data_IF_717361254178
#
_entry.id   IF_717361254178
#
_cell.length_a   1.000
_cell.length_b   1.000
_cell.length_c   1.000
_cell.angle_alpha   90.00
_cell.angle_beta   90.00
_cell.angle_gamma   90.00
#
_symmetry.space_group_name_H-M   'P 1'
#
loop_
_entity.id
_entity.type
_entity.pdbx_description
1 polymer ?
#
# COMPACT_ATOMS: atom_id res chain seq x y z
N UNK A 1 -16.37 25.26 8.63
CA UNK A 1 -15.28 26.19 7.89
C UNK A 1 -15.91 25.70 6.14
N UNK A 2 -14.92 26.79 5.49
CA UNK A 2 -15.10 26.36 4.06
C UNK A 2 -13.55 25.62 3.61
N UNK A 3 -13.31 24.12 3.67
CA UNK A 3 -12.60 23.20 3.40
C UNK A 3 -12.18 23.07 2.23
N UNK A 4 -10.70 23.54 1.26
CA UNK A 4 -10.65 22.75 0.07
C UNK A 4 -9.38 21.54 0.15
N UNK A 5 -9.75 20.50 -0.32
CA UNK A 5 -8.94 19.23 -0.31
C UNK A 5 -8.76 19.11 -1.85
N UNK A 6 -6.87 19.24 -1.89
CA UNK A 6 -6.33 19.05 -3.48
C UNK A 6 -5.73 17.58 -3.19
N UNK A 7 -6.33 17.12 -4.21
CA UNK A 7 -5.75 15.30 -4.64
C UNK A 7 -7.14 14.30 -3.85
N UNK A 8 -7.48 13.80 -5.30
CA UNK A 8 -8.39 12.49 -4.87
C UNK A 8 -8.17 11.06 -4.85
N UNK A 9 -6.54 11.08 -4.24
CA UNK A 9 -6.53 9.98 -3.45
C UNK A 9 -6.96 9.61 -2.62
N UNK A 10 -6.28 8.36 -1.57
CA UNK A 10 -6.92 7.61 -0.68
C UNK A 10 -6.90 8.21 0.54
N UNK A 11 -5.83 9.55 0.83
CA UNK A 11 -5.52 10.39 1.56
C UNK A 11 -6.39 11.62 1.55
N UNK A 12 -6.74 12.23 0.14
CA UNK A 12 -7.64 13.27 0.32
C UNK A 12 -9.03 13.20 -0.14
N UNK A 13 -9.63 11.45 -0.32
CA UNK A 13 -10.93 10.97 -0.07
C UNK A 13 -11.63 10.91 1.87
N UNK A 14 -9.95 10.56 2.48
CA UNK A 14 -10.21 10.69 4.03
C UNK A 14 -10.10 11.62 4.74
N UNK A 15 -9.42 12.81 4.26
CA UNK A 15 -9.63 13.89 4.67
C UNK A 15 -10.82 14.39 4.53
N UNK A 16 -11.71 14.60 3.12
CA UNK A 16 -12.72 15.10 2.54
C UNK A 16 -13.73 14.56 3.47
N UNK A 17 -14.18 13.14 3.36
CA UNK A 17 -15.09 12.45 4.72
C UNK A 17 -14.91 13.15 5.64
N UNK A 18 -13.49 13.33 6.88
CA UNK A 18 -13.76 13.64 8.02
C UNK A 18 -13.80 15.27 7.92
N UNK A 19 -13.93 15.95 7.12
CA UNK A 19 -13.90 17.09 7.19
C UNK A 19 -15.78 17.30 7.11
N UNK A 20 -16.28 16.74 5.68
CA UNK A 20 -17.62 16.87 5.80
C UNK A 20 -18.55 15.81 6.84
N UNK A 21 -18.03 14.87 8.05
CA UNK A 21 -18.45 14.46 9.00
C UNK A 21 -18.25 15.59 10.29
N UNK A 22 -16.79 16.33 10.24
CA UNK A 22 -16.99 17.14 11.40
C UNK A 22 -17.66 19.33 11.29
N UNK A 23 -18.45 18.79 9.81
CA UNK A 23 -19.65 19.99 9.90
C UNK A 23 -19.17 20.68 8.32
N UNK A 24 -17.82 20.49 8.21
CA UNK A 24 -16.94 21.56 6.99
C UNK A 24 -17.98 21.52 5.74
N UNK A 25 -17.62 22.56 5.26
CA UNK A 25 -18.09 22.51 3.84
C UNK A 25 -16.82 22.35 2.99
N UNK A 26 -17.05 21.06 2.31
CA UNK A 26 -16.01 20.64 1.80
C UNK A 26 -15.79 20.39 -0.07
N UNK A 27 -14.55 21.22 -0.48
CA UNK A 27 -14.55 21.16 -1.94
C UNK A 27 -13.20 20.13 -2.57
N UNK A 28 -13.76 18.80 -3.02
CA UNK A 28 -12.26 18.04 -3.22
C UNK A 28 -12.10 18.37 -4.84
N UNK A 29 -10.53 18.55 -4.54
CA UNK A 29 -10.33 18.66 -6.26
C UNK A 29 -9.45 17.41 -7.24
N UNK A 30 -9.43 16.73 -8.15
CA UNK A 30 -8.56 16.04 -8.75
C UNK A 30 -8.25 16.16 -9.89
N UNK A 31 -6.99 16.42 -10.22
CA UNK A 31 -6.34 16.81 -11.75
C UNK A 31 -6.68 15.40 -12.66
N UNK A 32 -6.47 14.07 -12.46
CA UNK A 32 -6.88 13.24 -13.02
C UNK A 32 -8.13 12.71 -13.53
N UNK A 33 -8.59 12.06 -14.01
CA UNK A 33 -10.29 11.85 -14.64
C UNK A 33 -10.57 10.45 -13.89
N UNK A 34 -9.91 10.20 -13.00
CA UNK A 34 -10.17 8.76 -12.04
C UNK A 34 -10.02 9.43 -10.49
N UNK A 35 -10.96 8.79 -9.91
CA UNK A 35 -10.76 8.91 -8.62
C UNK A 35 -9.84 7.96 -8.06
N UNK A 36 -8.93 7.52 -6.81
CA UNK A 36 -8.18 6.56 -6.15
C UNK A 36 -6.94 7.14 -6.32
N UNK A 37 -5.99 8.39 -7.02
CA UNK A 37 -4.45 8.45 -6.80
C UNK A 37 -3.76 7.19 -7.69
N UNK A 38 -3.34 6.51 -6.92
CA UNK A 38 -2.19 5.52 -7.41
C UNK A 38 -2.94 4.33 -7.12
N UNK A 39 -3.61 3.80 -6.29
CA UNK A 39 -4.33 2.70 -6.17
C UNK A 39 -6.44 2.98 -6.26
N UNK A 40 -5.69 2.29 -7.95
CA UNK A 40 -6.96 2.68 -8.78
C UNK A 40 -7.42 1.59 -10.03
N UNK A 41 -8.36 1.13 -10.18
CA UNK A 41 -8.24 0.70 -11.73
C UNK A 41 -7.90 1.53 -12.76
N UNK A 42 -7.94 0.81 -13.99
CA UNK A 42 -7.32 0.99 -15.19
C UNK A 42 -7.96 0.66 -16.35
N UNK A 43 -8.32 0.70 -17.69
CA UNK A 43 -9.17 -0.15 -18.35
C UNK A 43 -8.05 -0.71 -19.20
N UNK A 44 -7.92 -1.90 -19.84
CA UNK A 44 -7.15 -2.36 -20.17
C UNK A 44 -8.06 -3.29 -21.52
N UNK A 45 -8.14 -3.42 -22.77
CA UNK A 45 -8.80 -3.80 -23.56
C UNK A 45 -10.09 -4.34 -22.96
N UNK A 46 -11.04 -3.55 -22.25
CA UNK A 46 -12.44 -3.68 -21.89
C UNK A 46 -12.62 -4.43 -20.82
N UNK A 47 -11.39 -4.63 -19.95
CA UNK A 47 -11.52 -5.23 -18.93
C UNK A 47 -10.83 -3.92 -17.60
N UNK A 48 -11.34 -3.76 -16.76
CA UNK A 48 -10.88 -3.34 -15.67
C UNK A 48 -10.00 -4.23 -14.62
N UNK A 49 -8.84 -3.17 -14.81
CA UNK A 49 -7.71 -3.93 -14.07
C UNK A 49 -7.23 -3.02 -12.95
N UNK A 50 -6.49 -3.09 -11.85
CA UNK A 50 -5.81 -2.48 -11.01
C UNK A 50 -4.33 -1.66 -11.31
N UNK A 51 -3.94 -0.61 -11.23
CA UNK A 51 -2.99 -0.23 -11.29
C UNK A 51 -1.59 -0.56 -10.95
N UNK A 52 -2.01 -1.42 -9.82
CA UNK A 52 -1.42 -2.11 -8.97
C UNK A 52 -1.99 -3.36 -8.04
N UNK A 53 -1.36 -4.45 -7.58
CA UNK A 53 -1.74 -5.60 -7.27
C UNK A 53 -1.91 -5.09 -5.43
N UNK A 54 -2.93 -4.91 -4.62
CA UNK A 54 -2.82 -4.30 -3.50
C UNK A 54 -3.30 -5.26 -2.76
N UNK A 55 -2.80 -5.60 -1.43
CA UNK A 55 -3.15 -6.35 -0.08
C UNK A 55 -2.89 -5.09 0.85
N UNK A 56 -4.84 -5.09 1.62
CA UNK A 56 -5.32 -4.89 2.79
C UNK A 56 -4.97 -6.08 3.98
N UNK A 57 -4.44 -5.79 5.28
CA UNK A 57 -4.43 -6.39 6.20
C UNK A 57 -5.35 -6.05 7.61
N UNK A 58 -5.94 -6.79 8.29
CA UNK A 58 -6.93 -6.60 9.19
C UNK A 58 -6.46 -5.41 10.44
N UNK A 59 -5.20 -5.21 10.36
CA UNK A 59 -4.98 -3.80 11.21
C UNK A 59 -5.07 -2.45 10.66
N UNK A 60 -5.40 -3.05 9.68
CA UNK A 60 -5.70 -1.74 8.56
C UNK A 60 -7.16 -0.86 9.29
N UNK A 61 -7.15 -0.33 10.71
CA UNK A 61 -8.37 -0.50 11.12
C UNK A 61 -8.78 1.13 10.83
N UNK A 62 -8.27 2.14 10.61
CA UNK A 62 -8.98 3.39 9.84
C UNK A 62 -9.57 3.17 8.40
N UNK A 63 -8.83 2.63 7.61
CA UNK A 63 -9.27 2.39 6.16
C UNK A 63 -10.13 1.79 6.34
N UNK A 64 -10.29 0.51 7.55
CA UNK A 64 -11.69 -0.27 7.33
C UNK A 64 -13.07 0.38 8.03
N UNK A 65 -12.96 1.44 8.98
CA UNK A 65 -13.64 2.19 9.49
C UNK A 65 -14.31 3.25 8.61
N UNK A 66 -13.18 3.69 7.77
CA UNK A 66 -13.57 4.86 6.90
C UNK A 66 -14.70 4.00 5.28
N UNK A 67 -14.23 2.51 5.35
CA UNK A 67 -15.27 2.03 4.42
C UNK A 67 -16.28 2.02 5.05
N UNK A 68 -16.42 1.61 6.12
CA UNK A 68 -17.83 1.34 6.62
C UNK A 68 -18.60 2.27 6.81
N UNK A 69 -17.78 3.49 7.12
CA UNK A 69 -18.55 5.45 7.43
C UNK A 69 -19.12 5.75 5.76
N UNK A 70 -18.36 4.76 4.54
CA UNK A 70 -19.03 4.67 3.40
C UNK A 70 -20.04 4.19 2.79
N UNK A 71 -20.31 3.06 3.63
CA UNK A 71 -20.91 2.37 3.40
C UNK A 71 -20.42 0.87 2.37
N UNK A 72 -19.37 1.01 2.48
CA UNK A 72 -18.87 -0.24 1.80
C UNK A 72 -18.94 -1.46 2.81
N UNK A 73 -19.34 -2.64 2.07
CA UNK A 73 -19.88 -3.88 2.53
C UNK A 73 -18.25 -4.86 2.54
N UNK A 74 -17.32 -4.70 3.02
CA UNK A 74 -15.92 -5.01 3.66
C UNK A 74 -16.04 -6.67 3.33
N UNK A 75 -17.35 -7.14 4.00
CA UNK A 75 -17.36 -8.83 2.94
C UNK A 75 -17.33 -9.20 2.02
N UNK A 76 -18.28 -8.40 1.04
CA UNK A 76 -18.07 -8.41 -0.26
C UNK A 76 -17.19 -7.81 -1.31
N UNK A 77 -15.87 -6.80 -0.96
CA UNK A 77 -14.98 -6.32 -1.66
C UNK A 77 -14.16 -7.40 -1.12
N UNK A 78 -13.82 -7.91 -0.07
CA UNK A 78 -12.50 -8.57 0.11
C UNK A 78 -12.72 -10.26 0.01
N UNK A 79 -11.62 -10.70 -0.31
CA UNK A 79 -11.60 -12.10 0.27
C UNK A 79 -10.40 -12.21 1.43
N UNK A 80 -10.98 -12.34 2.08
CA UNK A 80 -10.06 -12.24 3.75
C UNK A 80 -9.80 -14.01 4.12
N UNK A 81 -8.52 -14.12 3.93
CA UNK A 81 -8.23 -14.85 4.45
C UNK A 81 -6.81 -14.93 6.02
N UNK A 82 -6.86 -16.27 6.52
CA UNK A 82 -5.60 -15.66 7.45
C UNK A 82 -4.07 -15.86 6.70
N UNK A 83 -3.54 -14.79 7.31
CA UNK A 83 -2.17 -15.06 6.86
C UNK A 83 -1.30 -15.87 6.04
N UNK A 84 -1.14 -16.20 5.13
CA UNK A 84 -0.83 -17.21 4.24
C UNK A 84 0.83 -16.69 3.40
N UNK A 85 2.09 -17.28 3.39
CA UNK A 85 2.86 -17.35 2.80
C UNK A 85 3.38 -18.72 2.13
N UNK A 86 2.37 -19.23 0.82
CA UNK A 86 2.53 -20.46 0.01
C UNK A 86 3.50 -20.21 -0.80
N UNK A 87 4.11 -20.93 -1.32
CA UNK A 87 5.19 -21.47 -2.26
C UNK A 87 4.71 -22.84 -3.08
N UNK A 88 4.56 -22.74 -4.39
CA UNK A 88 4.40 -23.65 -5.71
C UNK A 88 5.11 -24.99 -5.45
N UNK A 89 6.35 -24.80 -4.47
CA UNK A 89 6.69 -26.67 -4.07
C UNK A 89 6.18 -26.72 -2.75
N UNK A 90 4.85 -26.19 -2.06
CA UNK A 90 4.17 -26.43 -0.65
C UNK A 90 5.23 -25.65 0.43
N UNK A 91 6.20 -25.18 0.26
CA UNK A 91 6.88 -25.02 1.28
C UNK A 91 5.98 -23.28 1.81
N UNK A 92 6.33 -23.20 3.19
CA UNK A 92 6.26 -21.12 3.26
C UNK A 92 5.14 -21.84 4.71
N UNK A 93 4.53 -20.49 4.83
CA UNK A 93 4.18 -20.28 6.51
C UNK A 93 2.39 -20.12 6.07
N UNK A 94 2.16 -20.67 6.67
CA UNK A 94 0.39 -20.83 7.11
C UNK A 94 0.02 -20.57 8.46
N UNK A 95 -1.02 -19.56 8.52
CA UNK A 95 -1.44 -19.00 10.09
C UNK A 95 -2.71 -19.85 10.55
N UNK A 96 -2.80 -20.75 11.68
CA UNK A 96 -4.08 -21.11 12.06
C UNK A 96 -5.36 -20.03 11.90
N UNK A 97 -6.26 -20.33 12.30
CA UNK A 97 -7.11 -18.80 12.88
C UNK A 97 -7.01 -18.73 14.56
N UNK A 98 -7.18 -17.59 14.58
CA UNK A 98 -6.66 -17.38 16.30
C UNK A 98 -5.79 -16.19 17.05
N UNK A 99 -5.84 -15.57 17.74
CA UNK A 99 -4.90 -14.56 18.73
C UNK A 99 -3.48 -14.65 17.83
N UNK A 100 -3.53 -13.85 16.65
CA UNK A 100 -2.15 -13.37 15.45
C UNK A 100 -0.96 -14.04 16.31
N UNK A 101 -0.39 -13.52 17.79
CA UNK A 101 0.54 -13.34 18.22
C UNK A 101 0.95 -15.06 18.38
N UNK A 102 0.28 -16.13 18.96
CA UNK A 102 -0.09 -17.06 19.32
C UNK A 102 0.15 -18.19 17.84
N UNK A 103 -0.77 -17.78 17.09
CA UNK A 103 -1.05 -18.53 15.88
C UNK A 103 0.29 -18.77 15.34
N UNK A 104 0.78 -16.92 15.37
CA UNK A 104 2.55 -16.90 14.44
C UNK A 104 3.27 -18.34 14.93
N UNK A 105 3.51 -18.35 16.42
CA UNK A 105 4.41 -18.89 16.84
C UNK A 105 3.47 -20.66 16.17
N UNK A 106 2.68 -20.98 16.70
CA UNK A 106 2.37 -22.62 15.98
C UNK A 106 2.25 -22.36 14.62
N UNK A 107 2.35 -21.89 13.85
CA UNK A 107 2.99 -21.15 11.76
C UNK A 107 4.13 -21.48 12.25
N UNK A 108 4.94 -20.94 12.66
CA UNK A 108 6.38 -20.84 12.43
C UNK A 108 6.69 -22.76 12.90
N UNK A 109 6.26 -23.42 14.08
CA UNK A 109 6.44 -25.03 14.65
C UNK A 109 6.20 -25.55 13.31
N UNK A 110 5.16 -25.39 12.71
CA UNK A 110 4.33 -26.01 11.38
C UNK A 110 4.95 -25.84 10.08
N UNK A 111 5.80 -24.84 10.01
CA UNK A 111 5.95 -24.42 8.76
C UNK A 111 6.95 -25.27 7.78
N UNK A 112 6.41 -25.92 6.94
CA UNK A 112 7.15 -26.61 6.12
C UNK A 112 8.66 -25.94 4.73
N UNK A 113 9.97 -26.92 5.02
CA UNK A 113 10.86 -26.17 4.63
C UNK A 113 11.83 -25.34 5.57
N UNK A 114 11.56 -25.24 6.59
CA UNK A 114 12.31 -25.19 7.84
C UNK A 114 13.11 -26.27 8.80
N UNK A 115 14.27 -26.54 8.81
CA UNK A 115 14.97 -27.29 10.12
C UNK A 115 13.97 -26.51 11.24
N UNK A 116 14.47 -27.60 12.23
CA UNK A 116 14.26 -27.55 13.83
C UNK A 116 15.31 -26.26 14.46
N UNK A 117 16.55 -25.97 13.69
CA UNK A 117 16.63 -24.83 14.13
C UNK A 117 16.63 -23.49 13.48
N UNK A 118 16.19 -23.70 12.49
CA UNK A 118 15.38 -22.32 11.78
C UNK A 118 14.35 -21.79 12.45
N UNK A 119 13.34 -22.81 12.94
CA UNK A 119 12.46 -22.27 13.59
C UNK A 119 12.44 -21.77 14.92
N UNK A 120 13.55 -22.34 16.01
CA UNK A 120 14.26 -22.12 17.50
C UNK A 120 14.25 -20.73 16.91
N UNK A 121 15.35 -20.01 16.21
CA UNK A 121 16.09 -19.24 16.20
C UNK A 121 14.96 -18.01 15.63
N UNK A 122 14.23 -18.48 14.50
CA UNK A 122 12.93 -17.24 14.36
C UNK A 122 12.14 -17.07 15.90
N UNK A 123 11.67 -18.16 16.59
CA UNK A 123 10.79 -17.80 17.95
C UNK A 123 11.92 -17.28 18.93
N UNK A 124 13.24 -17.29 19.10
CA UNK A 124 14.10 -16.36 19.68
C UNK A 124 14.44 -15.35 18.79
N UNK A 125 14.39 -14.83 18.06
CA UNK A 125 14.08 -13.54 17.93
C UNK A 125 12.70 -13.18 17.86
N UNK A 126 11.75 -13.07 17.43
CA UNK A 126 10.40 -12.71 17.96
C UNK A 126 10.23 -12.71 19.34
N UNK A 127 10.56 -13.21 20.25
CA UNK A 127 10.34 -13.36 21.75
C UNK A 127 11.10 -12.02 21.72
N UNK A 128 12.66 -12.00 21.28
CA UNK A 128 13.59 -10.64 21.67
C UNK A 128 13.01 -9.57 21.61
N UNK A 129 12.53 -9.60 20.42
CA UNK A 129 11.62 -8.53 19.58
C UNK A 129 10.20 -8.19 20.31
N UNK A 130 9.78 -8.91 21.07
CA UNK A 130 8.44 -8.45 21.89
C UNK A 130 8.92 -8.39 23.08
N UNK A 131 9.91 -8.29 23.56
CA UNK A 131 10.14 -8.47 24.99
C UNK A 131 11.35 -6.36 24.74
N UNK A 132 12.02 -6.45 23.62
CA UNK A 132 12.25 -5.10 23.47
C UNK A 132 10.92 -4.18 22.72
N UNK A 133 9.78 -4.16 22.91
CA UNK A 133 8.72 -3.67 22.55
C UNK A 133 8.65 -3.13 21.08
N UNK A 134 9.19 -3.96 19.92
CA UNK A 134 9.21 -3.86 18.55
C UNK A 134 10.38 -2.55 18.60
N UNK A 135 11.07 -2.50 19.23
CA UNK A 135 12.78 -1.04 18.97
C UNK A 135 13.73 -1.66 18.55
N UNK A 136 14.38 -0.93 17.77
CA UNK A 136 15.71 -1.31 17.35
C UNK A 136 16.13 0.21 17.32
N UNK A 137 17.45 0.43 17.37
CA UNK A 137 18.21 1.07 16.76
C UNK A 137 17.69 1.66 15.27
N UNK A 138 17.63 3.12 15.33
CA UNK A 138 16.48 3.93 13.81
C UNK A 138 17.64 3.81 12.62
N UNK A 139 19.17 3.46 12.60
CA UNK A 139 19.90 3.65 11.92
C UNK A 139 19.94 2.04 11.19
N UNK A 140 19.44 1.08 11.50
CA UNK A 140 19.32 -0.33 11.28
C UNK A 140 18.76 -0.54 10.01
N UNK A 141 18.90 -1.12 9.08
CA UNK A 141 17.76 -2.45 8.14
C UNK A 141 17.32 -3.58 8.57
N UNK A 142 16.38 -3.70 7.90
CA UNK A 142 15.64 -4.98 8.03
C UNK A 142 16.72 -6.51 7.89
N UNK A 143 18.02 -5.90 6.47
CA UNK A 143 19.15 -7.11 6.34
C UNK A 143 20.37 -7.26 8.32
N UNK A 144 20.43 -6.04 8.18
CA UNK A 144 20.73 -6.05 9.99
C UNK A 144 20.12 -6.60 10.70
N UNK A 145 18.72 -6.42 11.08
CA UNK A 145 18.05 -6.73 12.15
C UNK A 145 17.64 -8.52 12.01
N UNK A 146 17.91 -8.97 10.83
CA UNK A 146 17.39 -10.12 10.25
C UNK A 146 19.07 -10.95 9.96
N UNK A 147 20.56 -10.41 10.21
CA UNK A 147 21.48 -11.16 9.85
C UNK A 147 21.89 -12.50 10.47
N UNK A 148 21.51 -12.61 11.82
CA UNK A 148 21.37 -13.97 12.68
C UNK A 148 20.29 -15.34 12.10
N UNK A 149 19.45 -14.53 11.42
CA UNK A 149 18.45 -15.61 10.83
C UNK A 149 18.74 -16.20 10.02
N UNK A 150 18.58 -17.65 9.98
CA UNK A 150 18.86 -19.22 8.42
C UNK A 150 18.45 -17.94 7.28
N UNK A 151 19.07 -18.67 6.61
CA UNK A 151 19.08 -18.14 4.94
C UNK A 151 17.53 -18.45 4.40
N UNK A 152 17.12 -19.59 4.91
CA UNK A 152 15.87 -20.22 4.66
C UNK A 152 14.67 -19.47 4.83
N UNK A 153 15.16 -19.26 6.50
CA UNK A 153 13.83 -18.16 7.23
C UNK A 153 13.85 -16.74 6.18
N UNK A 154 15.26 -15.93 6.10
CA UNK A 154 15.05 -14.49 5.31
C UNK A 154 14.70 -15.03 3.94
N UNK A 155 15.04 -15.80 3.17
CA UNK A 155 14.35 -16.06 2.24
C UNK A 155 13.17 -16.27 2.11
N UNK A 156 12.53 -17.22 2.65
CA UNK A 156 10.87 -17.50 2.73
C UNK A 156 10.03 -16.80 3.34
N UNK A 157 10.23 -15.82 4.36
CA UNK A 157 9.76 -15.06 5.50
C UNK A 157 9.92 -13.29 5.29
N UNK A 158 11.48 -13.07 5.81
CA UNK A 158 11.76 -11.98 5.80
C UNK A 158 11.34 -11.02 4.77
N UNK A 159 12.24 -11.25 3.72
CA UNK A 159 12.31 -10.65 2.56
C UNK A 159 11.32 -10.56 1.54
N UNK A 160 10.22 -11.05 1.32
CA UNK A 160 8.83 -11.15 1.09
C UNK A 160 8.35 -10.56 1.66
N UNK A 161 8.61 -10.61 3.44
CA UNK A 161 7.11 -9.43 4.46
C UNK A 161 7.99 -8.58 4.03
N UNK A 162 9.22 -8.23 3.91
CA UNK A 162 9.69 -6.58 4.17
C UNK A 162 9.07 -5.78 2.44
N UNK A 163 9.48 -6.19 1.77
CA UNK A 163 8.76 -5.62 -0.31
C UNK A 163 7.14 -5.66 -0.10
N UNK A 164 6.86 -6.57 0.36
CA UNK A 164 5.54 -7.07 0.51
C UNK A 164 4.64 -5.49 1.34
N UNK A 165 5.34 -5.81 2.50
CA UNK A 165 4.96 -4.45 3.34
C UNK A 165 5.55 -2.62 3.21
N UNK A 166 6.78 -2.97 2.88
CA UNK A 166 7.85 -1.51 2.88
C UNK A 166 8.21 -1.41 1.52
N UNK A 167 7.86 -2.13 0.28
CA UNK A 167 8.33 -1.84 -0.99
C UNK A 167 9.62 -1.96 -1.11
N UNK A 168 10.32 -1.82 -0.12
CA UNK A 168 11.94 -1.70 -0.20
C UNK A 168 12.44 -3.09 0.58
N UNK A 169 13.84 -3.11 -0.45
CA UNK A 169 14.72 -4.30 -0.39
C UNK A 169 15.16 -4.34 1.00
N UNK A 170 15.37 -5.53 1.60
CA UNK A 170 15.88 -5.88 3.27
C UNK A 170 17.16 -4.95 3.16
N UNK A 171 18.04 -5.15 2.08
CA UNK A 171 19.16 -4.36 2.58
C UNK A 171 18.84 -2.68 2.76
N UNK A 172 18.25 -2.37 2.69
CA UNK A 172 17.74 -0.56 2.45
C UNK A 172 16.58 -0.52 3.28
N UNK A 173 15.73 -1.34 3.49
CA UNK A 173 14.15 -0.94 4.41
C UNK A 173 14.45 -1.10 5.78
N UNK A 174 14.19 0.01 6.67
CA UNK A 174 13.90 0.31 7.83
C UNK A 174 13.70 -0.46 8.56
N UNK A 175 14.11 -1.02 9.70
CA UNK A 175 14.13 -2.27 10.28
C UNK A 175 12.85 -1.74 11.47
N UNK A 176 12.92 -0.72 11.49
CA UNK A 176 12.29 0.40 13.04
C UNK A 176 10.71 0.38 12.13
N UNK A 177 10.39 0.29 10.98
CA UNK A 177 9.36 0.70 10.21
C UNK A 177 8.39 -1.18 10.09
N UNK A 178 9.52 -1.99 10.02
CA UNK A 178 9.39 -3.17 10.11
C UNK A 178 8.89 -3.47 11.05
N UNK A 179 9.25 -3.32 11.83
CA UNK A 179 9.17 -4.28 13.12
C UNK A 179 7.46 -2.96 13.93
N UNK A 180 7.54 -2.24 13.24
CA UNK A 180 6.28 -1.96 13.78
C UNK A 180 4.75 -2.48 12.44
N UNK A 181 4.99 -2.28 11.98
CA UNK A 181 4.57 -3.46 10.41
C UNK A 181 3.85 -4.86 11.23
N UNK A 182 5.31 -5.34 11.76
CA UNK A 182 5.06 -6.97 12.20
C UNK A 182 4.40 -6.46 13.93
N UNK A 183 4.16 -5.29 14.54
CA UNK A 183 4.13 -5.29 15.58
C UNK A 183 2.50 -5.01 15.51
N UNK A 184 1.95 -4.55 14.36
CA UNK A 184 0.72 -4.24 14.52
C UNK A 184 0.14 -5.05 13.74
N UNK A 185 0.51 -6.36 12.99
CA UNK A 185 -0.27 -7.20 12.57
C UNK A 185 -0.06 -8.25 13.44
N UNK A 186 0.46 -8.60 14.47
CA UNK A 186 0.85 -9.41 15.50
C UNK A 186 -0.09 -9.27 16.69
N UNK A 187 -0.52 -8.13 17.14
CA UNK A 187 -0.75 -7.55 18.38
C UNK A 187 -1.89 -6.59 18.25
N UNK A 188 -2.49 -6.36 17.22
CA UNK A 188 -4.04 -4.95 17.13
C UNK A 188 -4.99 -5.78 17.59
N UNK A 189 -5.06 -6.92 17.69
CA UNK A 189 -6.31 -7.73 17.89
C UNK A 189 -6.35 -9.28 16.98
N UNK A 190 -7.90 -9.38 17.23
CA UNK A 190 -8.39 -10.44 16.32
C UNK A 190 -7.98 -10.58 14.96
N UNK A 191 -7.84 -11.22 13.63
CA UNK A 191 -7.41 -11.20 12.74
C UNK A 191 -6.87 -9.91 12.23
N UNK A 192 -5.95 -9.43 12.68
CA UNK A 192 -4.95 -8.57 12.65
C UNK A 192 -3.92 -8.76 11.43
N UNK A 193 -3.66 -9.95 11.11
CA UNK A 193 -3.07 -10.50 10.52
C UNK A 193 -3.45 -10.95 9.02
N UNK A 194 -4.85 -10.86 9.08
CA UNK A 194 -5.33 -11.52 8.20
C UNK A 194 -5.21 -10.81 6.53
N UNK A 195 -4.67 -10.95 5.51
CA UNK A 195 -5.06 -10.86 4.03
C UNK A 195 -6.36 -10.54 3.48
N UNK A 196 -6.45 -9.09 2.86
CA UNK A 196 -8.07 -8.57 2.48
C UNK A 196 -7.61 -8.70 1.33
N UNK A 197 -7.64 -9.36 0.01
CA UNK A 197 -7.42 -9.07 -1.45
C UNK A 197 -8.72 -8.82 -2.43
N UNK A 198 -8.89 -7.65 -2.61
CA UNK A 198 -9.87 -7.00 -3.19
C UNK A 198 -10.10 -8.17 -4.22
N UNK A 199 -11.59 -8.11 -4.08
CA UNK A 199 -12.33 -9.11 -5.21
C UNK A 199 -12.82 -8.19 -5.95
N UNK A 200 -12.78 -6.78 -6.22
CA UNK A 200 -13.44 -5.64 -7.31
C UNK A 200 -11.69 -5.00 -7.10
N UNK A 201 -12.02 -3.92 -8.67
CA UNK A 201 -11.09 -2.84 -8.95
C UNK A 201 -10.90 -2.09 -7.67
N UNK A 202 -9.39 -1.70 -7.33
CA UNK A 202 -9.81 -1.09 -6.02
C UNK A 202 -10.45 0.57 -6.19
N UNK A 203 -11.08 1.07 -7.09
CA UNK A 203 -11.51 1.96 -7.63
C UNK A 203 -13.14 2.18 -6.93
N UNK A 204 -13.48 0.99 -6.92
CA UNK A 204 -14.92 0.19 -6.34
C UNK A 204 -14.80 -0.11 -4.51
N UNK A 205 -13.35 -0.54 -4.11
CA UNK A 205 -13.08 -0.69 -2.99
C UNK A 205 -13.51 0.20 -2.09
N UNK A 206 -12.60 1.77 -2.74
CA UNK A 206 -12.96 2.65 -1.42
C UNK A 206 -13.40 3.66 -2.37
N UNK A 207 -12.60 4.52 -3.43
CA UNK A 207 -12.84 5.92 -4.21
C UNK A 207 -14.48 6.49 -4.56
N UNK A 208 -15.02 5.15 -5.25
CA UNK A 208 -16.26 5.46 -5.56
C UNK A 208 -17.42 5.54 -4.75
N UNK A 209 -17.35 4.77 -3.27
CA UNK A 209 -18.06 4.72 -2.61
C UNK A 209 -18.18 6.12 -2.09
N UNK A 210 -17.05 6.80 -2.18
CA UNK A 210 -16.40 7.76 -0.75
C UNK A 210 -16.78 8.95 -1.83
N UNK A 211 -16.71 8.91 -2.77
CA UNK A 211 -17.04 10.86 -4.07
C UNK A 211 -18.51 10.48 -3.77
N UNK A 212 -19.37 9.08 -4.02
CA UNK A 212 -20.61 8.86 -3.76
C UNK A 212 -21.61 9.65 -2.31
N UNK A 213 -20.72 9.24 -1.33
CA UNK A 213 -21.00 9.51 -0.06
C UNK A 213 -21.00 11.08 0.21
N UNK A 214 -19.99 11.80 -0.73
CA UNK A 214 -19.65 13.25 -0.39
C UNK A 214 -20.73 13.90 -0.95
N UNK A 215 -21.13 13.56 -2.22
CA UNK A 215 -22.15 14.19 -2.81
C UNK A 215 -23.07 14.16 -2.35
N UNK A 216 -23.94 13.32 -1.32
CA UNK A 216 -24.68 13.09 -1.44
C UNK A 216 -24.97 13.94 0.03
N UNK A 217 -23.87 14.28 0.56
CA UNK A 217 -24.28 15.29 2.00
C UNK A 217 -23.75 16.71 1.51
N UNK A 218 -23.41 17.07 0.17
CA UNK A 218 -23.37 18.43 -0.75
C UNK A 218 -21.95 18.76 -0.92
N UNK A 219 -21.10 17.89 -0.80
CA UNK A 219 -20.08 18.28 -1.07
C UNK A 219 -19.52 17.91 -2.30
N UNK A 220 -18.90 19.10 -3.13
CA UNK A 220 -18.85 18.83 -4.73
C UNK A 220 -16.94 18.37 -4.49
N UNK A 221 -17.10 17.30 -5.43
CA UNK A 221 -16.05 16.23 -5.63
C UNK A 221 -16.26 16.75 -7.33
N UNK A 222 -14.49 17.16 -7.45
CA UNK A 222 -14.22 17.91 -9.24
C UNK A 222 -13.20 17.05 -9.62
N UNK A 223 -13.63 16.49 -11.25
CA UNK A 223 -12.36 15.50 -11.74
C UNK A 223 -11.88 16.59 -12.76
N UNK A 224 -10.31 16.16 -13.51
CA UNK A 224 -10.04 16.88 -14.47
C UNK A 224 -9.89 18.36 -14.15
N UNK A 225 -9.88 18.62 -12.63
CA UNK A 225 -10.03 19.93 -11.82
C UNK A 225 -8.19 20.08 -11.53
N UNK A 226 -7.16 20.34 -12.01
CA UNK A 226 -5.99 20.48 -11.48
C UNK A 226 -5.93 22.26 -10.83
N UNK A 227 -5.53 22.09 -9.31
CA UNK A 227 -5.34 23.28 -8.72
C UNK A 227 -3.72 23.71 -9.28
N UNK A 228 -3.77 25.38 -9.68
CA UNK A 228 -2.72 25.82 -10.37
C UNK A 228 -1.86 26.72 -9.02
N UNK A 229 -2.71 27.45 -8.26
CA UNK A 229 -2.10 28.20 -7.26
C UNK A 229 -2.76 28.29 -6.24
N UNK A 230 -1.82 28.49 -4.82
CA UNK A 230 -2.74 28.73 -3.84
C UNK A 230 -2.15 30.06 -3.39
N UNK A 231 -2.71 31.25 -2.90
CA UNK A 231 -2.13 32.54 -2.10
C UNK A 231 -3.27 32.23 -1.01
N UNK A 232 -2.16 33.29 -0.13
CA UNK A 232 -2.52 33.62 1.40
C UNK A 232 -3.43 34.39 1.17
N UNK A 233 -4.83 34.79 1.91
CA UNK A 233 -5.38 36.02 2.35
C UNK A 233 -5.98 36.23 3.27
N UNK A 234 -6.00 37.21 3.57
CA UNK A 234 -5.96 37.20 5.92
C UNK A 234 -5.47 36.02 6.53
N UNK A 235 -6.58 35.15 7.30
CA UNK A 235 -6.44 34.26 7.83
C UNK A 235 -6.94 32.65 7.18
N UNK A 236 -7.46 33.18 6.03
CA UNK A 236 -7.67 32.15 4.94
C UNK A 236 -6.77 32.29 3.46
N UNK A 237 -7.56 31.69 2.72
CA UNK A 237 -6.75 30.98 1.86
C UNK A 237 -7.48 31.18 -0.17
N UNK A 238 -7.11 31.59 -1.27
CA UNK A 238 -7.50 31.58 -2.58
C UNK A 238 -6.96 30.43 -3.25
N UNK A 239 -8.08 29.29 -3.80
CA UNK A 239 -7.65 28.25 -4.37
C UNK A 239 -7.83 28.73 -5.77
N UNK A 240 -6.88 29.09 -7.15
CA UNK A 240 -7.35 29.30 -7.69
C UNK A 240 -8.34 30.12 -7.73
N UNK A 241 -8.22 31.16 -6.73
CA UNK A 241 -9.40 32.66 -6.74
C UNK A 241 -10.31 32.54 -6.23
N UNK A 242 -10.62 31.00 -5.52
CA UNK A 242 -11.87 30.61 -4.99
C UNK A 242 -11.39 30.80 -3.16
N UNK A 243 -12.42 31.63 -2.67
CA UNK A 243 -12.07 31.87 -1.46
C UNK A 243 -12.35 30.33 -0.66
N UNK A 244 -11.05 29.97 0.69
CA UNK A 244 -11.54 28.78 1.50
C UNK A 244 -10.40 29.07 2.75
N UNK A 245 -11.09 28.80 3.78
CA UNK A 245 -10.79 29.40 5.37
C UNK A 245 -9.67 28.10 5.33
N UNK A 246 -9.42 27.32 4.70
CA UNK A 246 -8.24 25.80 5.00
C UNK A 246 -7.97 25.42 3.72
N UNK A 247 -6.99 24.55 3.73
CA UNK A 247 -6.51 24.12 2.67
C UNK A 247 -5.62 22.73 3.11
N UNK A 248 -6.14 21.77 2.42
CA UNK A 248 -5.17 20.02 2.67
C UNK A 248 -4.70 19.70 1.58
N UNK A 249 -3.67 19.74 1.63
CA UNK A 249 -2.72 19.10 0.34
C UNK A 249 -2.60 17.80 0.41
N UNK A 250 -3.33 16.89 -0.50
CA UNK A 250 -3.36 15.29 -0.05
C UNK A 250 -3.00 15.09 -1.70
N UNK A 251 -2.07 15.53 -2.54
CA UNK A 251 -1.71 15.45 -3.94
C UNK A 251 -0.17 14.51 -3.51
N UNK A 252 0.54 14.01 -4.51
CA UNK A 252 1.76 13.66 -4.55
C UNK A 252 2.54 14.92 -3.84
N UNK A 253 4.07 14.26 -3.32
CA UNK A 253 4.75 14.68 -3.06
C UNK A 253 5.41 15.85 -3.69
N UNK A 254 5.85 15.40 -4.52
CA UNK A 254 6.01 16.36 -5.73
C UNK A 254 4.53 17.46 -6.21
N UNK A 255 3.31 17.15 -6.37
CA UNK A 255 2.31 18.30 -6.72
C UNK A 255 2.45 19.48 -5.57
N UNK A 256 2.32 18.66 -4.46
CA UNK A 256 2.18 19.14 -2.72
C UNK A 256 3.51 20.11 -2.18
N UNK A 257 4.81 19.48 -3.13
CA UNK A 257 5.87 20.42 -3.16
C UNK A 257 5.44 21.90 -3.81
N UNK A 258 5.16 21.53 -5.02
CA UNK A 258 5.18 22.87 -6.12
C UNK A 258 4.09 23.91 -5.46
N UNK A 259 2.63 23.40 -4.49
CA UNK A 259 2.38 24.51 -3.92
C UNK A 259 2.23 24.90 -2.84
N UNK A 260 3.15 23.91 -2.23
CA UNK A 260 3.58 25.02 -0.34
C UNK A 260 4.95 25.93 -1.03
N UNK A 261 5.72 25.53 -2.32
CA UNK A 261 7.05 26.53 -2.34
C UNK A 261 6.75 28.10 -1.99
N UNK A 262 5.94 28.75 -2.61
CA UNK A 262 5.01 30.14 -2.25
C UNK A 262 5.60 30.45 -0.65
N UNK A 263 4.85 29.48 0.27
CA UNK A 263 4.48 29.63 1.43
C UNK A 263 5.62 28.81 2.88
N UNK A 264 6.14 27.67 2.60
CA UNK A 264 6.94 27.04 3.08
C UNK A 264 7.93 26.42 2.44
N UNK A 265 8.83 27.39 2.58
CA UNK A 265 10.48 26.76 1.11
C UNK A 265 11.06 25.22 1.47
N UNK A 266 11.14 25.35 3.06
CA UNK A 266 11.93 23.97 3.48
C UNK A 266 11.16 23.31 3.35
N UNK A 267 9.67 23.00 3.54
CA UNK A 267 8.61 22.39 3.78
C UNK A 267 8.42 21.32 2.02
N UNK A 268 8.40 22.69 1.27
CA UNK A 268 8.32 22.33 -0.29
C UNK A 268 9.80 21.70 -0.37
N UNK A 269 10.63 21.69 -0.12
CA UNK A 269 12.10 21.22 -0.28
C UNK A 269 11.85 19.65 0.32
N UNK A 270 12.08 18.97 1.34
CA UNK A 270 11.52 17.96 2.19
C UNK A 270 10.55 17.25 1.39
N UNK A 271 9.38 17.92 1.37
CA UNK A 271 8.36 16.92 0.29
C UNK A 271 9.17 16.71 -1.35
N UNK A 272 9.47 17.38 -1.73
CA UNK A 272 10.49 16.84 -3.06
C UNK A 272 11.63 16.19 -3.19
N UNK A 273 12.45 16.43 -2.08
CA UNK A 273 13.79 15.49 -1.89
C UNK A 273 12.83 14.07 -1.72
N UNK A 274 11.88 14.02 -1.57
CA UNK A 274 11.29 12.38 -1.12
C UNK A 274 11.45 11.09 -1.92
N UNK A 275 12.24 9.89 -2.42
CA UNK A 275 12.90 9.28 -2.86
C UNK A 275 11.40 7.89 -2.97
N UNK A 276 11.50 7.05 -4.38
CA UNK A 276 10.52 6.22 -4.33
C UNK A 276 11.00 4.93 -5.34
N UNK A 277 10.36 4.01 -4.42
CA UNK A 277 10.17 2.63 -5.53
C UNK A 277 9.42 2.07 -6.25
N UNK A 278 9.84 2.41 -7.44
CA UNK A 278 8.51 1.52 -8.54
C UNK A 278 7.40 -0.06 -7.97
N UNK A 279 6.86 -0.50 -8.30
CA UNK A 279 6.00 -1.48 -8.47
C UNK A 279 6.13 -1.57 -9.65
N UNK A 280 6.28 -3.10 -10.19
CA UNK A 280 5.61 -3.27 -11.70
C UNK A 280 4.40 -4.49 -11.43
N UNK A 281 3.82 -4.76 -11.87
CA UNK A 281 2.78 -6.07 -12.07
C UNK A 281 2.59 -5.82 -13.58
N UNK A 282 2.36 -7.04 -13.37
CA UNK A 282 2.31 -8.13 -14.77
C UNK A 282 1.24 -9.00 -14.53
N UNK A 283 0.59 -8.64 -16.00
CA UNK A 283 -0.74 -9.59 -15.94
C UNK A 283 -0.38 -10.66 -16.83
N UNK A 284 -0.88 -11.79 -16.81
CA UNK A 284 -0.98 -12.56 -17.56
C UNK A 284 -2.69 -13.62 -17.86
N UNK A 285 -2.49 -14.51 -19.03
CA UNK A 285 -3.69 -14.54 -18.83
C UNK A 285 -3.51 -16.55 -19.66
N UNK A 286 -4.33 -16.65 -19.41
CA UNK A 286 -4.54 -18.28 -19.42
C UNK A 286 -5.49 -18.93 -19.08
N UNK A 287 -6.62 -19.36 -20.38
CA UNK A 287 -7.99 -19.62 -19.45
C UNK A 287 -7.93 -21.27 -19.28
N UNK A 288 -8.59 -21.54 -18.37
CA UNK A 288 -8.53 -22.79 -17.43
C UNK A 288 -7.67 -23.22 -16.75
N UNK A 289 -6.46 -22.31 -16.29
CA UNK A 289 -5.60 -22.35 -15.08
C UNK A 289 -6.36 -21.45 -13.52
N UNK A 290 -5.57 -22.46 -12.92
CA UNK A 290 -6.14 -22.00 -11.39
C UNK A 290 -4.95 -21.57 -10.88
N UNK A 291 -4.95 -20.87 -9.94
CA UNK A 291 -3.64 -21.29 -9.07
C UNK A 291 -4.42 -22.15 -7.61
N UNK A 292 -3.25 -22.67 -7.45
CA UNK A 292 -3.96 -23.58 -5.83
C UNK A 292 -4.38 -22.94 -5.22
N UNK A 293 -4.28 -21.64 -4.84
CA UNK A 293 -4.67 -20.57 -4.05
C UNK A 293 -5.00 -19.43 -4.37
N UNK A 294 -5.62 -18.09 -4.14
CA UNK A 294 -5.82 -16.75 -4.64
C UNK A 294 -4.65 -16.06 -4.69
N UNK A 295 -3.19 -16.38 -3.92
CA UNK A 295 -2.48 -15.78 -3.89
C UNK A 295 -1.28 -16.70 -3.35
N UNK A 296 -0.38 -16.73 -4.46
CA UNK A 296 1.18 -18.09 -4.02
C UNK A 296 2.49 -16.58 -3.86
N UNK A 297 3.07 -17.09 -2.93
CA UNK A 297 4.20 -16.35 -3.39
C UNK A 297 5.30 -16.86 -4.05
N UNK A 298 6.49 -16.64 -4.48
CA UNK A 298 7.50 -16.69 -5.50
C UNK A 298 9.04 -16.67 -4.83
N UNK A 299 9.92 -17.80 -5.40
CA UNK A 299 11.20 -17.11 -4.64
C UNK A 299 11.85 -16.12 -6.41
N UNK A 300 12.50 -15.20 -5.61
CA UNK A 300 12.83 -13.32 -6.59
C UNK A 300 14.16 -14.37 -6.79
N UNK A 301 14.55 -14.09 -8.11
CA UNK A 301 16.08 -14.53 -8.24
C UNK A 301 16.43 -13.22 -9.29
N UNK A 302 17.40 -13.49 -9.63
CA UNK A 302 18.35 -12.24 -11.08
C UNK A 302 17.27 -12.22 -12.29
N UNK A 303 16.94 -13.17 -12.24
CA UNK A 303 16.21 -13.56 -13.60
C UNK A 303 14.81 -13.77 -13.67
N UNK A 304 14.01 -13.95 -12.53
CA UNK A 304 12.37 -14.60 -12.01
C UNK A 304 12.55 -13.61 -10.91
N UNK A 305 11.62 -12.01 -11.25
CA UNK A 305 11.30 -10.50 -10.64
C UNK A 305 10.26 -10.89 -9.35
N UNK A 306 9.22 -11.79 -9.85
CA UNK A 306 8.34 -11.25 -9.22
C UNK A 306 8.19 -12.12 -7.59
N UNK A 307 7.64 -11.50 -7.14
CA UNK A 307 7.54 -12.19 -5.55
C UNK A 307 6.35 -12.55 -5.28
N UNK A 308 4.90 -12.35 -5.76
CA UNK A 308 3.52 -12.64 -5.67
C UNK A 308 3.14 -13.12 -6.99
N UNK A 309 2.05 -14.01 -7.12
CA UNK A 309 0.84 -14.29 -7.95
C UNK A 309 -0.42 -13.96 -7.81
N UNK A 310 -1.03 -14.06 -8.53
CA UNK A 310 -3.04 -13.83 -7.79
C UNK A 310 -3.38 -14.22 -9.01
N UNK A 311 -4.45 -15.02 -8.43
CA UNK A 311 -5.57 -15.81 -9.39
C UNK A 311 -6.90 -14.66 -9.37
N UNK A 312 -6.86 -13.96 -9.96
CA UNK A 312 -8.25 -12.89 -10.11
C UNK A 312 -9.09 -13.52 -9.91
N UNK A 313 -9.43 -14.87 -10.79
CA UNK A 313 -10.79 -15.51 -11.20
C UNK A 313 -10.71 -16.09 -9.66
N UNK A 314 -10.23 -16.38 -8.98
CA UNK A 314 -10.33 -17.34 -7.86
C UNK A 314 -10.48 -16.06 -6.66
N UNK A 315 -10.25 -14.70 -6.54
CA UNK A 315 -10.55 -13.80 -6.30
C UNK A 315 -12.77 -13.73 -6.52
N UNK A 316 -12.77 -14.03 -7.56
CA UNK A 316 -14.10 -13.48 -8.10
C UNK A 316 -13.76 -12.62 -9.08
N UNK A 317 -13.13 -12.33 -10.01
CA UNK A 317 -13.22 -11.44 -10.47
C UNK A 317 -12.87 -12.04 -11.86
N UNK A 318 -11.67 -11.76 -12.88
CA UNK A 318 -11.87 -12.15 -14.44
C UNK A 318 -11.26 -13.51 -14.14
N UNK A 319 -11.42 -14.55 -14.56
CA UNK A 319 -11.10 -16.35 -14.65
C UNK A 319 -10.00 -16.32 -15.41
N UNK A 320 -9.18 -17.13 -15.55
CA UNK A 320 -8.18 -17.24 -16.27
C UNK A 320 -6.73 -15.50 -16.15
N UNK A 321 -7.18 -14.71 -16.18
CA UNK A 321 -6.03 -13.83 -15.49
C UNK A 321 -5.81 -13.56 -13.69
N UNK A 322 -4.10 -13.38 -14.28
CA UNK A 322 -3.14 -13.72 -13.06
C UNK A 322 -2.25 -12.13 -13.45
N UNK A 323 -2.20 -12.19 -12.11
CA UNK A 323 -1.25 -10.13 -11.83
C UNK A 323 -0.02 -11.35 -11.04
N UNK A 324 0.92 -10.73 -11.87
CA UNK A 324 2.57 -11.25 -11.13
C UNK A 324 3.08 -9.49 -10.30
N UNK A 325 3.63 -9.46 -9.36
CA UNK A 325 3.84 -8.55 -8.78
C UNK A 325 5.36 -8.76 -8.59
N UNK A 326 5.91 -7.34 -9.02
CA UNK A 326 7.33 -7.36 -8.82
C UNK A 326 7.47 -6.03 -8.04
N UNK A 327 7.89 -5.66 -6.85
CA UNK A 327 8.19 -4.99 -5.40
C UNK A 327 9.82 -4.41 -5.44
N UNK A 328 10.36 -3.15 -5.81
CA UNK A 328 11.33 -2.79 -5.43
C UNK A 328 12.31 -2.98 -6.80
N UNK A 329 11.68 -2.83 -7.23
CA UNK A 329 11.55 -2.68 -9.29
C UNK A 329 12.43 -1.67 -9.77
N UNK A 330 13.05 -1.04 -9.05
CA UNK A 330 14.04 -0.02 -9.78
C UNK A 330 15.17 -0.74 -10.86
N UNK A 331 15.44 -2.16 -10.26
CA UNK A 331 16.36 -2.49 -11.79
C UNK A 331 15.60 -3.20 -13.41
N UNK A 332 14.33 -3.54 -12.58
CA UNK A 332 13.64 -3.73 -13.81
C UNK A 332 13.06 -3.15 -14.67
N UNK A 333 12.82 -1.80 -13.90
CA UNK A 333 12.35 -0.37 -14.80
C UNK A 333 13.46 -0.07 -15.81
N UNK A 334 14.97 -0.08 -15.16
CA UNK A 334 16.07 0.51 -16.02
C UNK A 334 16.30 -0.60 -16.90
N UNK A 335 15.63 -2.42 -16.63
CA UNK A 335 15.93 -3.14 -17.85
C UNK A 335 14.76 -3.28 -18.99
N UNK A 336 13.83 -2.55 -18.90
CA UNK A 336 12.68 -2.24 -19.49
C UNK A 336 11.64 -3.22 -19.39
N UNK A 337 10.40 -2.55 -19.80
CA UNK A 337 8.75 -3.24 -19.32
C UNK A 337 8.63 -4.77 -20.06
N UNK A 338 9.30 -4.46 -21.49
CA UNK A 338 9.45 -5.69 -22.05
C UNK A 338 10.31 -6.80 -21.59
N UNK A 339 11.46 -6.29 -21.57
CA UNK A 339 12.12 -7.51 -20.57
C UNK A 339 10.95 -8.07 -19.29
N UNK A 340 11.04 -7.07 -18.59
CA UNK A 340 10.48 -7.38 -17.67
C UNK A 340 9.19 -8.73 -17.48
N UNK A 341 8.18 -7.98 -19.06
CA UNK A 341 7.21 -8.89 -19.06
C UNK A 341 7.46 -10.44 -19.67
N UNK A 342 8.37 -10.34 -20.11
CA UNK A 342 9.07 -11.60 -20.87
C UNK A 342 9.76 -12.90 -19.49
N UNK A 343 10.10 -12.16 -18.38
CA UNK A 343 11.12 -12.70 -17.49
C UNK A 343 9.80 -13.04 -16.45
N UNK A 344 8.96 -12.51 -16.12
CA UNK A 344 7.78 -13.42 -15.39
C UNK A 344 6.97 -14.03 -16.35
N UNK A 345 7.12 -14.12 -17.57
CA UNK A 345 6.32 -14.96 -18.41
C UNK A 345 7.21 -16.58 -17.95
N UNK A 346 9.05 -16.70 -18.35
CA UNK A 346 9.31 -17.53 -18.26
C UNK A 346 9.72 -17.81 -16.41
N UNK A 347 9.24 -17.14 -15.56
CA UNK A 347 8.84 -17.57 -13.95
C UNK A 347 7.47 -17.84 -13.92
N UNK A 348 6.61 -17.62 -14.63
CA UNK A 348 5.62 -18.57 -14.66
C UNK A 348 5.54 -19.61 -15.03
N UNK A 349 6.08 -19.98 -16.09
CA UNK A 349 6.10 -21.22 -16.87
C UNK A 349 6.77 -22.18 -15.94
N UNK A 350 7.93 -21.55 -15.51
CA UNK A 350 9.19 -22.42 -14.17
C UNK A 350 8.78 -22.68 -13.18
N UNK A 351 8.20 -21.84 -12.35
CA UNK A 351 7.23 -21.92 -11.34
C UNK A 351 6.35 -23.09 -10.43
N UNK A 352 5.46 -23.21 -11.21
CA UNK A 352 4.25 -23.87 -10.85
C UNK A 352 4.62 -25.61 -11.65
N UNK A 353 3.52 -26.71 -11.20
CA UNK A 353 3.48 -27.77 -11.69
C UNK A 353 3.31 -27.88 -13.20
N UNK A 354 3.82 -28.94 -13.86
CA UNK A 354 3.20 -29.38 -15.05
C UNK A 354 2.16 -29.59 -15.41
N UNK A 355 1.53 -28.62 -16.42
CA UNK A 355 -0.06 -28.77 -16.13
C UNK A 355 -1.00 -28.52 -15.68
N UNK A 356 -0.11 -26.75 -14.44
CA UNK A 356 -1.22 -26.06 -14.23
C UNK A 356 -1.76 -25.13 -15.67
N UNK A 357 -0.75 -25.00 -16.76
CA UNK A 357 -0.94 -24.02 -17.57
C UNK A 357 -1.34 -24.72 -19.10
N UNK A 358 -2.85 -25.24 -19.21
CA UNK A 358 -3.48 -25.78 -20.38
C UNK A 358 -2.81 -25.35 -21.45
N UNK A 359 -2.58 -24.44 -21.48
CA UNK A 359 -1.32 -23.45 -22.74
C UNK A 359 -0.86 -22.48 -22.29
N UNK A 360 0.35 -21.83 -23.30
CA UNK A 360 1.02 -21.08 -22.82
C UNK A 360 0.37 -19.45 -21.91
N UNK A 361 1.02 -19.13 -21.05
CA UNK A 361 0.33 -17.81 -20.62
C UNK A 361 0.49 -17.00 -21.88
N UNK A 362 -0.83 -15.92 -21.89
CA UNK A 362 -0.68 -14.74 -22.81
C UNK A 362 -0.14 -13.54 -22.34
N UNK A 363 0.92 -12.31 -22.30
CA UNK A 363 1.03 -11.43 -21.38
C UNK A 363 0.04 -10.37 -21.92
N UNK A 364 -0.79 -10.05 -21.25
CA UNK A 364 -2.31 -9.08 -21.31
C UNK A 364 -1.39 -7.79 -20.83
N UNK A 365 -0.61 -7.16 -19.75
CA UNK A 365 -0.24 -5.84 -20.09
C UNK A 365 1.17 -5.89 -18.80
N UNK A 366 1.78 -5.15 -18.91
CA UNK A 366 3.02 -4.41 -17.97
C UNK A 366 2.55 -3.51 -17.41
N UNK A 367 2.52 -3.11 -16.29
CA UNK A 367 1.61 -1.49 -15.33
C UNK A 367 3.24 -1.17 -14.61
N UNK A 368 3.93 -0.03 -15.03
CA UNK A 368 4.79 0.58 -13.59
C UNK A 368 4.14 1.70 -13.45
N UNK A 369 3.80 1.75 -11.49
CA UNK A 369 3.50 2.68 -10.93
C UNK A 369 5.25 3.25 -10.51
N UNK A 370 6.04 4.05 -11.11
CA UNK A 370 7.49 4.49 -10.68
C UNK A 370 7.57 5.48 -9.41
N UNK A 371 6.34 5.69 -8.99
CA UNK A 371 6.23 6.21 -7.65
C UNK A 371 5.16 5.58 -6.53
N UNK A 372 5.32 4.38 -6.70
CA UNK A 372 4.91 3.56 -5.82
C UNK A 372 4.24 3.82 -4.32
N UNK A 373 5.60 3.70 -3.93
CA UNK A 373 5.98 3.85 -2.71
C UNK A 373 7.10 4.70 -2.54
N UNK A 374 6.86 5.58 -1.03
CA UNK A 374 8.37 6.01 -1.07
C UNK A 374 9.41 5.08 -0.11
N UNK A 375 11.07 5.45 -0.53
CA UNK A 375 11.43 4.37 -0.48
C UNK A 375 11.62 4.32 1.52
N UNK A 376 11.25 3.66 1.94
CA UNK A 376 11.21 2.96 3.35
C UNK A 376 12.95 3.11 4.21
N UNK A 377 13.56 3.44 3.78
CA UNK A 377 15.39 3.98 4.36
C UNK A 377 15.18 3.97 5.72
N UNK A 378 15.92 3.34 6.71
CA UNK A 378 16.37 4.24 7.75
C UNK A 378 16.32 5.65 8.12
N UNK A 379 15.83 6.53 8.98
CA UNK A 379 16.57 7.72 9.23
C UNK A 379 16.12 8.60 8.29
N UNK A 380 14.52 8.27 7.50
CA UNK A 380 13.78 8.80 6.71
C UNK A 380 13.24 10.24 7.05
N UNK A 381 14.01 11.30 6.83
CA UNK A 381 13.34 12.43 7.39
C UNK A 381 11.62 12.90 6.21
N UNK A 382 10.54 12.48 6.77
CA UNK A 382 9.75 12.83 5.89
C UNK A 382 8.69 14.81 6.14
N UNK A 383 8.13 14.90 5.29
CA UNK A 383 7.53 16.27 5.60
C UNK A 383 6.53 16.22 6.81
N UNK A 384 6.62 17.46 7.73
CA UNK A 384 5.58 17.34 8.27
C UNK A 384 4.23 17.42 8.39
N UNK A 385 3.03 17.39 8.78
CA UNK A 385 1.71 17.72 8.75
C UNK A 385 1.38 19.37 8.76
N UNK A 386 1.70 20.45 9.26
CA UNK A 386 1.85 21.67 8.75
C UNK A 386 2.24 22.18 8.31
N UNK A 387 2.38 23.22 7.38
CA UNK A 387 2.71 23.42 6.11
C UNK A 387 2.79 25.53 6.51
N UNK A 388 1.61 25.96 6.45
CA UNK A 388 1.57 27.46 6.97
C UNK A 388 0.12 27.15 8.27
N UNK A 389 0.09 28.47 8.05
CA UNK A 389 -1.66 28.65 8.88
C UNK A 389 -2.61 28.05 8.18
N UNK A 390 -3.34 27.06 8.67
CA UNK A 390 -4.43 26.65 8.28
C UNK A 390 -4.18 26.03 6.61
N UNK A 391 -2.84 25.80 6.47
CA UNK A 391 -2.72 24.94 4.96
C UNK A 391 -1.65 23.36 5.68
N UNK A 392 -2.29 22.25 5.38
CA UNK A 392 -1.61 21.42 5.87
C UNK A 392 -2.13 20.44 4.47
N UNK A 393 -0.58 19.45 4.77
CA UNK A 393 -0.53 18.01 4.24
C UNK A 393 -0.99 17.10 4.30
N UNK A 394 -1.25 16.31 3.66
CA UNK A 394 -2.22 14.68 3.89
C UNK A 394 -1.47 13.91 2.75
N UNK A 395 -1.02 12.48 3.30
CA UNK A 395 -0.85 11.49 2.23
C UNK A 395 0.61 10.51 3.22
N UNK A 396 0.70 9.72 2.65
CA UNK A 396 1.72 8.00 2.89
C UNK A 396 2.92 8.67 2.98
N UNK A 397 3.13 9.67 2.63
CA UNK A 397 4.71 10.43 3.00
C UNK A 397 4.95 11.30 3.93
N UNK A 398 3.60 11.73 4.66
CA UNK A 398 3.79 12.94 5.34
C UNK A 398 4.17 11.98 6.81
N UNK A 399 5.05 12.95 7.28
CA UNK A 399 5.43 12.03 8.67
C UNK A 399 4.37 11.47 9.50
N UNK A 400 5.12 10.20 9.82
CA UNK A 400 4.40 8.96 11.05
C UNK A 400 4.57 7.52 10.67
N UNK A 401 4.55 6.88 11.94
CA UNK A 401 4.64 5.56 11.99
C UNK A 401 4.52 4.68 11.02
N UNK A 402 3.57 4.76 9.86
CA UNK A 402 3.84 3.26 8.58
C UNK A 402 4.37 4.01 7.52
N UNK A 403 5.00 3.03 7.47
CA UNK A 403 5.19 2.88 5.29
C UNK A 403 4.70 3.49 4.58
N UNK A 404 4.53 3.55 3.37
CA UNK A 404 3.43 3.70 2.26
C UNK A 404 2.42 3.07 2.48
N UNK A 405 1.68 2.96 2.73
CA UNK A 405 0.41 2.32 2.69
C UNK A 405 -0.84 3.17 3.03
N UNK A 406 -1.94 2.33 2.02
CA UNK A 406 -3.01 2.88 2.30
C UNK A 406 -3.72 3.07 3.66
N UNK A 407 -3.65 2.39 4.85
CA UNK A 407 -4.02 2.92 6.01
C UNK A 407 -3.19 4.48 6.48
N UNK A 408 -1.56 4.17 6.75
CA UNK A 408 -1.11 5.47 6.66
C UNK A 408 -1.36 6.85 5.71
N UNK A 409 -1.72 6.47 4.14
CA UNK A 409 -2.68 8.16 3.56
C UNK A 409 -4.14 8.09 4.22
N UNK A 410 -4.78 7.26 4.57
CA UNK A 410 -6.27 7.77 5.65
C UNK A 410 -6.02 8.28 6.36
N UNK A 411 -4.96 7.36 7.78
CA UNK A 411 -4.85 7.84 8.89
C UNK A 411 -4.31 9.52 8.50
N UNK A 412 -3.42 9.80 7.84
CA UNK A 412 -2.48 11.46 7.32
C UNK A 412 -3.64 12.16 7.02
N UNK A 413 -4.86 11.36 5.96
CA UNK A 413 -5.81 12.66 5.93
C UNK A 413 -6.79 13.12 6.94
N UNK A 414 -7.22 12.13 7.33
CA UNK A 414 -8.31 12.56 8.89
C UNK A 414 -7.40 13.05 9.86
N UNK A 415 -6.08 12.95 10.19
CA UNK A 415 -5.40 13.52 11.59
C UNK A 415 -5.24 15.30 10.78
N UNK A 416 -5.00 15.55 9.33
CA UNK A 416 -4.50 16.82 8.86
C UNK A 416 -6.14 17.34 9.00
N UNK A 417 -6.98 17.24 8.82
CA UNK A 417 -8.73 17.80 9.20
C UNK A 417 -8.72 18.04 11.19
N UNK A 418 -8.19 16.99 11.60
CA UNK A 418 -8.51 17.41 12.64
C UNK A 418 -7.10 18.17 13.32
N UNK A 419 -6.31 18.53 12.53
CA UNK A 419 -4.97 19.56 13.20
C UNK A 419 -5.37 20.82 12.85
N UNK A 420 -6.70 20.90 11.89
CA UNK A 420 -6.97 22.50 11.72
C UNK A 420 -8.10 22.94 12.67
N UNK A 421 -8.94 21.56 13.66
CA UNK A 421 -9.81 22.80 14.54
C UNK A 421 -9.03 23.01 15.67
N UNK A 422 -7.98 22.57 16.00
CA UNK A 422 -6.79 22.89 17.51
C UNK A 422 -6.05 23.92 17.11
N UNK A 423 -6.11 24.58 16.12
CA UNK A 423 -5.43 25.68 15.37
C UNK A 423 -6.60 27.07 15.83
N UNK A 424 -7.60 27.28 16.46
CA UNK A 424 -8.39 28.36 16.92
C UNK A 424 -8.03 28.88 17.81
#
# INVERSE_FOLDING_TARGET
MKLAVIGGGWAGLAAAVRGTQAGHQVSLFEMSKQWGGRARGVDVEGRTLDNGQHILIGAYSETLALMATVGVDTAKVFHRQALELRYPDGRGLRMPRGPAWLMFGAAVLTCKGWGWEARLKLLCHAAVWTIRGFKCPSHWTVDQLCQQLPVSVRQLLIDPLCVAALNTPAPNASASVFLRVLRDALFSGPGSADLLLPRQSLSHVLPTAAVAWLRQRGSPALLGRRVNGLMQEGSGWRVDGEPFDAVVLACSSAEASRLAAPHALAWSEAAAAMGYEPIITVYLECLGARLPCPMMALVETGEAPAQFAFDHGALGASPGVFAFVVSGARRWVELGLDATGQAVLAQAAAAFEPGLWPSAPRLIRVMAEKRATFSCTPELHRPGRAIAHRLVGAGDYIEGPYPATLEGAVRSGQASVDSLAISV
#
